data_IF_769233714213
#
_entry.id   IF_769233714213
#
_cell.length_a   1.000
_cell.length_b   1.000
_cell.length_c   1.000
_cell.angle_alpha   90.00
_cell.angle_beta   90.00
_cell.angle_gamma   90.00
#
_symmetry.space_group_name_H-M   'P 1'
#
loop_
_entity.id
_entity.type
_entity.pdbx_description
1 polymer ?
#
# COMPACT_ATOMS: atom_id res chain seq x y z
N UNK A 1 -7.52 2.96 -38.58
CA UNK A 1 -7.09 3.57 -37.40
C UNK A 1 -7.18 2.25 -36.45
N UNK A 2 -5.79 2.04 -35.93
CA UNK A 2 -5.70 0.71 -35.08
C UNK A 2 -5.90 1.95 -33.59
N UNK A 3 -7.11 1.07 -33.01
CA UNK A 3 -7.16 1.89 -31.30
C UNK A 3 -5.89 0.92 -30.46
N UNK A 4 -5.72 1.78 -30.07
CA UNK A 4 -4.21 1.77 -29.05
C UNK A 4 -5.34 1.51 -27.37
N UNK A 5 -5.37 0.54 -27.18
CA UNK A 5 -6.27 0.34 -25.74
C UNK A 5 -5.57 0.69 -24.82
N UNK A 6 -6.01 1.40 -23.70
CA UNK A 6 -5.21 1.60 -22.67
C UNK A 6 -4.61 0.62 -22.09
N UNK A 7 -3.28 0.61 -21.98
CA UNK A 7 -2.47 -0.57 -21.12
C UNK A 7 -3.09 -0.30 -19.38
N UNK A 8 -3.56 -1.82 -19.55
CA UNK A 8 -3.90 -1.99 -18.26
C UNK A 8 -2.69 -2.75 -17.35
N UNK A 9 -1.22 -2.25 -17.60
CA UNK A 9 -0.52 -2.64 -16.58
C UNK A 9 -0.42 -2.28 -15.53
N UNK A 10 -0.40 -3.29 -14.49
CA UNK A 10 -0.35 -2.45 -13.04
C UNK A 10 1.15 -1.93 -12.85
N UNK A 11 0.96 -0.77 -11.90
CA UNK A 11 2.51 0.11 -11.83
C UNK A 11 3.15 -1.21 -10.58
N UNK A 12 4.25 -1.17 -10.65
CA UNK A 12 5.21 -2.25 -9.67
C UNK A 12 4.66 -1.32 -7.99
N UNK A 13 3.93 -0.26 -7.88
CA UNK A 13 3.08 0.21 -6.58
C UNK A 13 1.88 -0.40 -6.37
N UNK A 14 0.99 -0.81 -7.01
CA UNK A 14 -0.21 -1.34 -7.38
C UNK A 14 -0.37 -3.12 -7.05
N UNK A 15 0.51 -3.56 -7.57
CA UNK A 15 1.18 -4.67 -7.49
C UNK A 15 2.01 -5.38 -5.71
N UNK A 16 2.62 -3.99 -5.39
CA UNK A 16 3.24 -4.31 -3.93
C UNK A 16 1.87 -3.60 -2.81
N UNK A 17 0.92 -2.75 -3.28
CA UNK A 17 -0.05 -2.64 -1.80
C UNK A 17 -1.19 -3.73 -2.16
N UNK A 18 -1.24 -4.75 -3.41
CA UNK A 18 -2.22 -6.34 -3.11
C UNK A 18 -1.23 -6.87 -2.31
N UNK A 19 0.08 -6.79 -2.33
CA UNK A 19 0.86 -7.82 -1.68
C UNK A 19 0.74 -7.89 -0.50
N UNK A 20 0.79 -6.10 -0.12
CA UNK A 20 0.69 -5.81 1.51
C UNK A 20 -0.30 -6.17 2.05
N UNK A 21 -1.88 -5.48 1.31
CA UNK A 21 -3.12 -6.21 1.57
C UNK A 21 -3.49 -7.53 1.95
N UNK A 22 -2.86 -8.35 1.16
CA UNK A 22 -3.10 -9.89 1.35
C UNK A 22 -2.36 -10.13 2.52
N UNK A 23 -0.76 -9.76 2.60
CA UNK A 23 -0.06 -10.05 3.54
C UNK A 23 -0.35 -9.29 4.97
N UNK A 24 -1.06 -8.23 5.23
CA UNK A 24 -1.92 -8.05 6.45
C UNK A 24 -3.32 -8.64 6.53
N UNK A 25 -4.09 -9.33 5.63
CA UNK A 25 -5.56 -10.17 5.93
C UNK A 25 -4.72 -11.00 6.27
N UNK A 26 -3.98 -11.76 5.82
CA UNK A 26 -3.17 -13.05 6.38
C UNK A 26 -3.34 -12.83 7.35
N UNK A 27 -1.86 -12.48 7.87
CA UNK A 27 -1.64 -11.81 9.06
C UNK A 27 -2.34 -11.75 10.19
N UNK A 28 -3.55 -10.93 10.02
CA UNK A 28 -4.37 -10.99 10.81
C UNK A 28 -4.94 -11.80 11.44
N UNK A 29 -5.85 -12.82 10.19
CA UNK A 29 -6.32 -14.15 10.57
C UNK A 29 -5.45 -14.93 11.17
N UNK A 30 -4.31 -15.32 11.28
CA UNK A 30 -3.37 -16.17 11.61
C UNK A 30 -3.36 -15.35 13.42
N UNK A 31 -3.68 -14.02 13.77
CA UNK A 31 -3.32 -13.88 15.12
C UNK A 31 -4.71 -14.26 15.97
N UNK A 32 -5.94 -13.97 14.91
CA UNK A 32 -7.10 -14.21 15.65
C UNK A 32 -7.75 -15.40 15.82
N UNK A 33 -6.98 -16.79 14.67
CA UNK A 33 -7.72 -17.79 14.82
C UNK A 33 -6.45 -18.39 16.25
N UNK A 34 -5.59 -17.84 16.57
CA UNK A 34 -4.69 -18.30 17.66
C UNK A 34 -4.53 -18.27 19.08
N UNK A 35 -5.47 -18.91 20.12
CA UNK A 35 -5.62 -18.85 21.20
C UNK A 35 -4.06 -19.04 21.62
N UNK A 36 -2.93 -18.55 22.49
CA UNK A 36 -1.77 -18.59 22.45
C UNK A 36 -1.80 -19.56 24.24
N UNK A 37 -1.67 -20.76 24.29
CA UNK A 37 -1.63 -21.83 25.24
C UNK A 37 -0.75 -21.26 26.24
N UNK A 38 0.59 -21.16 26.05
CA UNK A 38 1.86 -21.64 26.41
C UNK A 38 2.53 -19.90 26.18
N UNK A 39 3.65 -19.71 26.48
CA UNK A 39 4.45 -18.68 26.89
C UNK A 39 5.16 -18.31 25.39
N UNK A 40 5.50 -19.38 24.68
CA UNK A 40 6.62 -19.52 23.51
C UNK A 40 4.93 -18.81 21.80
N UNK A 41 4.15 -19.06 22.08
CA UNK A 41 2.92 -19.01 21.52
C UNK A 41 2.67 -17.46 21.58
N UNK A 42 2.67 -16.82 23.33
CA UNK A 42 2.44 -16.03 23.03
C UNK A 42 3.48 -14.73 22.88
N UNK A 43 4.71 -14.84 22.98
CA UNK A 43 5.26 -14.70 22.05
C UNK A 43 5.70 -14.44 21.04
N UNK A 44 5.37 -15.33 20.29
CA UNK A 44 5.24 -15.52 18.65
C UNK A 44 3.59 -14.22 18.24
N UNK A 45 2.90 -14.17 19.27
CA UNK A 45 1.17 -14.03 18.57
C UNK A 45 1.87 -12.19 18.60
N UNK A 46 2.44 -11.80 19.97
CA UNK A 46 3.45 -10.50 20.15
C UNK A 46 4.11 -9.92 18.80
N UNK A 47 4.97 -10.89 18.28
CA UNK A 47 5.68 -10.54 17.07
C UNK A 47 4.99 -10.53 15.94
N UNK A 48 4.04 -11.22 15.91
CA UNK A 48 3.03 -11.18 14.53
C UNK A 48 2.13 -9.47 14.45
N UNK A 49 1.96 -9.46 15.84
CA UNK A 49 0.84 -8.55 16.12
C UNK A 49 1.94 -6.68 15.89
N UNK A 50 2.95 -7.16 16.03
CA UNK A 50 4.49 -5.92 15.74
C UNK A 50 4.56 -5.62 14.43
N UNK A 51 4.47 -7.34 13.64
CA UNK A 51 4.35 -7.01 12.18
C UNK A 51 3.46 -7.03 11.51
N UNK A 52 2.12 -7.15 11.50
CA UNK A 52 0.97 -6.58 11.26
C UNK A 52 0.78 -5.20 11.21
N UNK A 53 1.36 -4.31 12.84
CA UNK A 53 1.20 -2.93 12.69
C UNK A 53 1.98 -2.44 11.82
N UNK A 54 3.69 -3.12 11.69
CA UNK A 54 4.01 -2.51 10.27
C UNK A 54 4.07 -2.24 9.04
N UNK A 55 2.93 -3.90 8.99
CA UNK A 55 2.67 -3.79 7.38
C UNK A 55 1.83 -2.68 7.33
N UNK A 56 0.73 -2.61 8.01
CA UNK A 56 -0.28 -1.53 7.45
C UNK A 56 0.19 -0.16 7.88
N UNK A 57 1.03 0.01 8.43
CA UNK A 57 2.14 1.19 8.67
C UNK A 57 2.47 1.52 7.12
N UNK A 58 3.41 0.51 7.00
CA UNK A 58 3.99 0.51 5.12
C UNK A 58 2.82 1.26 4.21
N UNK A 59 1.91 0.07 3.94
CA UNK A 59 0.60 0.08 3.02
C UNK A 59 -0.55 1.44 3.05
N UNK A 60 -0.36 2.55 4.45
CA UNK A 60 -0.96 3.45 4.54
C UNK A 60 0.06 4.62 3.88
N UNK A 61 1.31 4.06 4.04
CA UNK A 61 2.37 5.24 3.08
C UNK A 61 2.58 5.26 2.04
N UNK A 62 2.72 4.19 1.36
CA UNK A 62 2.65 4.02 -0.01
C UNK A 62 1.29 4.59 -0.64
N UNK A 63 -0.09 4.65 0.01
CA UNK A 63 -1.31 4.54 -0.63
C UNK A 63 -1.14 6.45 -0.51
N UNK A 64 -0.85 6.87 0.76
CA UNK A 64 -0.91 8.51 0.93
C UNK A 64 0.46 9.14 -0.19
N UNK A 65 1.85 8.34 -0.83
CA UNK A 65 2.60 8.49 -1.68
C UNK A 65 2.00 8.97 -3.36
N UNK A 66 0.99 7.88 -3.26
CA UNK A 66 0.55 8.45 -4.39
C UNK A 66 -0.46 9.74 -4.39
N UNK A 67 -1.49 9.37 -3.31
CA UNK A 67 -1.88 11.02 -3.06
C UNK A 67 -1.01 12.32 -3.37
N UNK A 68 0.20 12.24 -2.65
CA UNK A 68 1.16 13.13 -3.26
C UNK A 68 1.42 13.66 -4.20
N UNK A 69 2.17 12.43 -5.48
CA UNK A 69 2.61 12.08 -6.55
C UNK A 69 0.98 13.02 -7.75
N UNK A 70 -0.24 12.56 -7.19
CA UNK A 70 -0.96 13.16 -8.03
C UNK A 70 -1.60 14.38 -8.09
N UNK A 71 -1.12 14.73 -6.80
CA UNK A 71 -1.21 16.34 -6.58
C UNK A 71 -0.36 16.91 -6.89
N UNK A 72 0.86 16.62 -7.19
CA UNK A 72 2.29 17.44 -7.80
C UNK A 72 2.11 17.34 -9.09
N UNK A 73 1.58 16.63 -9.88
CA UNK A 73 0.64 16.33 -11.28
C UNK A 73 -0.31 17.28 -11.57
N UNK A 74 -1.00 17.24 -10.58
CA UNK A 74 -2.41 18.40 -10.85
C UNK A 74 -1.10 19.95 -11.17
N UNK A 75 -0.85 20.30 -9.61
CA UNK A 75 0.03 21.76 -9.79
C UNK A 75 0.66 21.70 -11.04
N UNK A 76 1.77 21.30 -11.85
CA UNK A 76 2.28 21.19 -12.79
C UNK A 76 1.50 21.57 -13.62
N UNK A 77 0.13 20.46 -14.18
CA UNK A 77 -0.89 21.28 -15.41
C UNK A 77 -1.17 22.46 -14.98
N UNK A 78 -1.37 22.37 -13.57
CA UNK A 78 -2.32 24.08 -13.32
C UNK A 78 -0.95 24.98 -13.80
N UNK A 79 -0.03 25.32 -13.14
CA UNK A 79 1.13 25.82 -13.50
C UNK A 79 1.04 25.85 -15.14
N UNK A 80 1.47 24.88 -15.64
CA UNK A 80 1.30 24.86 -17.45
C UNK A 80 0.76 25.44 -18.52
N UNK A 81 -1.29 25.44 -17.56
CA UNK A 81 -2.25 26.19 -17.89
C UNK A 81 -2.25 27.88 -17.69
N UNK A 82 -1.48 28.04 -16.52
CA UNK A 82 -1.47 29.63 -16.21
C UNK A 82 0.16 30.46 -17.06
N UNK A 83 0.58 29.39 -17.87
CA UNK A 83 1.84 30.17 -18.90
C UNK A 83 2.61 30.65 -17.92
N UNK A 84 3.16 30.01 -16.71
CA UNK A 84 3.99 30.32 -16.08
C UNK A 84 5.40 29.15 -16.86
N UNK A 85 6.38 30.22 -17.98
CA UNK A 85 7.30 29.94 -18.51
C UNK A 85 8.70 29.65 -17.20
N UNK A 86 9.50 28.57 -17.01
CA UNK A 86 10.27 27.58 -16.47
C UNK A 86 11.12 28.95 -15.32
#
# INVERSE_FOLDING_TARGET
MTQTQPSTEKTDREDVLDLLAETIETTHARIELDDAASRDEQELQIKWIRALGYLAGQYRKLLNDEDLDEMAAELDLLKAADGGDP
#
